data_IF_974303036687
#
_entry.id   IF_974303036687
#
_cell.length_a   1.000
_cell.length_b   1.000
_cell.length_c   1.000
_cell.angle_alpha   90.00
_cell.angle_beta   90.00
_cell.angle_gamma   90.00
#
_symmetry.space_group_name_H-M   'P 1'
#
loop_
_entity.id
_entity.type
_entity.pdbx_description
1 polymer ?
#
# COMPACT_ATOMS: atom_id res chain seq x y z
N UNK A 1 7.91 -12.79 22.31
CA UNK A 1 8.14 -13.47 21.15
C UNK A 1 10.17 -13.01 21.54
N UNK A 2 10.85 -13.90 21.71
CA UNK A 2 12.28 -13.89 21.16
C UNK A 2 12.69 -13.62 20.22
N UNK A 3 13.47 -12.70 19.81
CA UNK A 3 14.54 -13.15 18.27
C UNK A 3 15.68 -13.21 18.74
N UNK A 4 16.07 -14.33 17.47
CA UNK A 4 17.35 -14.97 17.10
C UNK A 4 17.95 -15.22 16.12
N UNK A 5 18.96 -14.98 15.74
CA UNK A 5 20.10 -14.79 14.47
C UNK A 5 19.30 -15.15 13.38
N UNK A 6 18.27 -16.75 13.66
CA UNK A 6 18.05 -17.11 12.30
C UNK A 6 16.76 -16.50 11.91
N UNK A 7 16.55 -15.70 12.96
CA UNK A 7 15.49 -14.57 12.49
C UNK A 7 15.75 -13.34 11.66
N UNK A 8 16.99 -12.75 12.33
CA UNK A 8 17.51 -11.69 11.25
C UNK A 8 17.91 -12.33 10.17
N UNK A 9 18.34 -13.88 9.57
CA UNK A 9 18.45 -14.56 8.78
C UNK A 9 17.99 -14.30 7.65
N UNK A 10 16.40 -14.77 8.03
CA UNK A 10 15.24 -14.72 7.30
C UNK A 10 14.90 -13.09 6.72
N UNK A 11 15.49 -11.75 8.00
CA UNK A 11 15.06 -10.37 7.75
C UNK A 11 16.07 -10.11 6.37
N UNK A 12 17.13 -10.68 6.27
CA UNK A 12 18.10 -9.78 5.31
C UNK A 12 18.39 -11.49 3.91
N UNK A 13 16.80 -11.88 3.85
CA UNK A 13 16.48 -12.83 2.62
C UNK A 13 16.93 -12.70 1.59
N UNK A 14 16.70 -10.98 1.07
CA UNK A 14 16.27 -10.99 0.16
C UNK A 14 17.58 -10.30 -0.82
N UNK A 15 19.17 -10.35 -0.17
CA UNK A 15 19.98 -10.26 -0.66
C UNK A 15 20.42 -9.37 0.29
N UNK A 16 19.91 -8.89 1.11
CA UNK A 16 20.85 -7.77 1.84
C UNK A 16 22.09 -8.31 2.92
N UNK A 17 22.15 -9.19 3.52
CA UNK A 17 23.34 -9.79 3.76
C UNK A 17 23.03 -11.80 3.81
N UNK A 18 24.43 -12.33 4.39
CA UNK A 18 24.37 -13.74 3.87
C UNK A 18 25.60 -14.46 5.03
N UNK A 19 24.61 -15.35 5.77
CA UNK A 19 25.83 -15.54 6.58
C UNK A 19 26.84 -17.00 6.19
N UNK A 20 27.88 -16.47 6.54
CA UNK A 20 29.27 -16.82 5.74
C UNK A 20 30.02 -17.48 6.82
N UNK A 21 29.70 -17.70 7.85
CA UNK A 21 30.63 -18.47 9.05
C UNK A 21 29.65 -18.72 10.82
N UNK A 22 29.86 -19.88 11.11
CA UNK A 22 29.20 -19.83 12.61
C UNK A 22 27.95 -20.24 12.74
N UNK A 23 27.42 -21.03 11.61
CA UNK A 23 25.94 -21.45 11.27
C UNK A 23 25.63 -21.95 12.74
N UNK A 24 26.28 -22.92 13.40
CA UNK A 24 25.55 -23.36 14.98
C UNK A 24 25.48 -22.57 15.72
N UNK A 25 25.67 -20.80 15.52
CA UNK A 25 25.66 -20.24 16.79
C UNK A 25 23.91 -19.49 16.62
N UNK A 26 23.04 -19.67 14.86
CA UNK A 26 21.79 -19.12 15.15
C UNK A 26 20.93 -19.38 15.75
N UNK A 27 20.65 -19.98 16.82
CA UNK A 27 19.95 -19.86 17.90
C UNK A 27 20.75 -18.84 19.32
N UNK A 28 21.28 -17.90 18.64
CA UNK A 28 21.99 -16.72 19.95
C UNK A 28 20.41 -15.92 19.68
N UNK A 29 20.31 -15.70 21.13
CA UNK A 29 19.14 -14.15 21.30
C UNK A 29 19.85 -12.96 20.46
N UNK A 30 19.18 -12.26 20.15
CA UNK A 30 19.29 -10.84 19.95
C UNK A 30 18.22 -10.04 20.38
N UNK A 31 19.09 -9.03 21.31
CA UNK A 31 17.97 -8.05 22.47
C UNK A 31 18.18 -6.69 21.58
N UNK A 32 19.42 -6.54 21.31
CA UNK A 32 19.99 -5.28 20.78
C UNK A 32 21.00 -4.99 19.71
N UNK A 33 21.15 -4.59 18.41
CA UNK A 33 22.03 -3.60 18.08
C UNK A 33 23.01 -2.87 18.25
N UNK A 34 24.27 -2.56 17.63
CA UNK A 34 24.95 -1.39 17.50
C UNK A 34 26.19 -1.48 16.41
N UNK A 35 26.59 -0.56 16.02
CA UNK A 35 27.27 -0.26 14.88
C UNK A 35 29.04 0.09 15.40
N UNK A 36 29.71 -0.48 14.85
CA UNK A 36 30.90 -0.80 15.29
C UNK A 36 31.75 0.86 14.12
N UNK A 37 32.41 1.50 15.00
CA UNK A 37 33.18 2.39 14.20
C UNK A 37 34.63 2.20 14.75
N UNK A 38 35.34 2.07 15.55
CA UNK A 38 36.31 1.43 16.16
C UNK A 38 36.41 0.33 16.89
N UNK A 39 37.94 -0.30 16.57
CA UNK A 39 38.10 -1.59 16.66
C UNK A 39 38.54 -2.04 18.07
N UNK A 40 38.21 -1.41 19.16
CA UNK A 40 38.03 -1.42 20.61
C UNK A 40 36.81 -1.71 21.00
N UNK A 41 35.92 -2.38 21.17
CA UNK A 41 34.77 -2.53 21.40
C UNK A 41 34.29 -3.35 22.38
N UNK A 42 35.32 -3.55 23.67
CA UNK A 42 34.99 -4.07 25.10
C UNK A 42 34.16 -3.39 25.92
N UNK A 43 34.82 -1.51 25.53
CA UNK A 43 33.92 -1.01 26.64
C UNK A 43 32.42 -1.00 26.25
N UNK A 44 31.97 -1.21 24.65
CA UNK A 44 30.35 -0.98 24.36
C UNK A 44 30.29 -2.33 23.95
N UNK A 45 30.58 -3.68 24.57
CA UNK A 45 30.13 -4.69 24.48
C UNK A 45 28.70 -5.09 24.87
N UNK A 46 27.79 -5.18 24.89
CA UNK A 46 26.45 -6.32 25.19
C UNK A 46 26.65 -7.63 25.23
N UNK A 47 25.37 -8.00 26.09
CA UNK A 47 24.97 -9.06 25.89
C UNK A 47 23.93 -9.40 24.88
N UNK A 48 23.91 -10.46 23.82
CA UNK A 48 22.83 -10.52 22.75
C UNK A 48 23.07 -9.09 22.00
N UNK A 49 23.86 -8.66 21.84
CA UNK A 49 24.37 -7.54 20.97
C UNK A 49 24.78 -8.14 19.00
N UNK A 50 23.70 -7.29 18.09
CA UNK A 50 24.05 -8.07 17.06
C UNK A 50 25.13 -6.60 16.35
N UNK A 51 26.07 -6.74 16.00
CA UNK A 51 27.77 -5.64 15.83
C UNK A 51 27.23 -5.76 14.34
N UNK A 52 27.08 -4.51 13.71
CA UNK A 52 26.78 -4.41 12.43
C UNK A 52 28.07 -3.12 11.95
N UNK A 53 28.83 -3.53 11.02
CA UNK A 53 30.15 -2.38 10.52
C UNK A 53 30.17 -2.03 9.39
N UNK A 54 31.20 -1.34 8.81
CA UNK A 54 31.74 -1.24 7.75
C UNK A 54 33.49 -1.78 7.39
N UNK A 55 33.75 -2.77 8.82
CA UNK A 55 34.77 -3.13 8.32
C UNK A 55 36.27 -2.18 8.84
N UNK A 56 35.87 -0.87 8.33
CA UNK A 56 36.87 -0.20 7.32
C UNK A 56 37.54 0.18 8.28
N UNK A 57 38.01 0.47 9.84
CA UNK A 57 39.09 0.65 11.13
C UNK A 57 39.70 -0.56 10.75
N UNK A 58 39.27 -1.61 10.46
CA UNK A 58 40.34 -3.15 10.61
C UNK A 58 40.52 -3.68 9.81
N UNK A 59 39.93 -2.64 7.98
CA UNK A 59 40.42 -3.60 7.29
C UNK A 59 41.80 -3.71 6.96
N UNK A 60 43.30 -3.32 7.05
CA UNK A 60 44.10 -3.51 6.95
C UNK A 60 44.90 -4.45 7.88
N UNK A 61 44.44 -5.31 9.41
CA UNK A 61 44.98 -5.54 10.02
C UNK A 61 44.18 -6.42 10.30
N UNK A 62 44.48 -8.23 10.28
CA UNK A 62 43.90 -9.46 10.54
C UNK A 62 43.49 -10.06 11.99
N UNK A 63 44.94 -9.37 12.87
CA UNK A 63 45.35 -9.89 14.24
C UNK A 63 43.23 -8.53 14.85
N UNK A 64 43.32 -7.69 14.65
CA UNK A 64 42.25 -6.74 14.80
C UNK A 64 40.87 -7.04 14.70
N UNK A 65 40.51 -7.94 13.45
CA UNK A 65 39.35 -8.98 12.98
C UNK A 65 39.56 -10.04 13.82
N UNK A 66 40.46 -10.72 13.87
CA UNK A 66 40.78 -12.08 14.83
C UNK A 66 40.00 -11.64 16.24
N UNK A 67 40.54 -10.45 16.49
CA UNK A 67 40.51 -10.02 17.90
C UNK A 67 38.67 -9.09 18.70
N UNK A 68 38.67 -8.93 17.36
CA UNK A 68 36.93 -8.19 17.26
C UNK A 68 36.14 -9.42 17.39
N UNK A 69 36.40 -10.51 16.91
CA UNK A 69 35.37 -11.56 16.71
C UNK A 69 35.70 -12.48 18.14
N UNK A 70 36.63 -12.49 19.01
CA UNK A 70 36.76 -12.89 20.19
C UNK A 70 36.41 -12.04 21.32
N UNK A 71 36.37 -10.90 21.40
CA UNK A 71 35.58 -10.31 21.63
C UNK A 71 34.35 -9.74 22.08
N UNK A 72 33.91 -10.16 20.79
CA UNK A 72 32.17 -10.13 21.15
C UNK A 72 31.95 -11.57 21.40
N UNK A 73 32.18 -12.61 21.57
CA UNK A 73 32.37 -14.32 21.55
C UNK A 73 32.49 -13.90 23.53
N UNK A 74 33.47 -13.46 23.91
CA UNK A 74 33.79 -13.30 25.20
C UNK A 74 32.59 -12.41 25.82
N UNK A 75 32.35 -11.42 25.21
CA UNK A 75 31.14 -10.71 25.75
C UNK A 75 29.46 -11.43 25.43
N UNK A 76 29.65 -12.41 25.31
CA UNK A 76 28.31 -13.05 24.81
C UNK A 76 26.93 -12.31 23.61
N UNK A 77 28.24 -11.98 22.92
CA UNK A 77 27.11 -11.06 21.45
C UNK A 77 26.77 -12.19 20.73
N UNK A 78 25.93 -11.44 19.65
CA UNK A 78 24.31 -12.68 18.98
C UNK A 78 25.57 -13.10 17.42
N UNK A 79 25.97 -11.89 16.84
CA UNK A 79 26.28 -12.11 15.67
C UNK A 79 26.75 -10.58 15.20
N UNK A 80 27.91 -10.96 14.53
CA UNK A 80 28.85 -9.70 13.21
C UNK A 80 28.17 -9.52 12.14
N UNK A 81 27.81 -8.49 11.28
CA UNK A 81 27.43 -8.17 10.40
C UNK A 81 28.38 -7.18 9.70
N UNK A 82 28.88 -7.29 8.25
CA UNK A 82 30.31 -6.96 8.37
C UNK A 82 30.26 -6.32 6.82
N UNK A 83 30.81 -5.44 6.11
CA UNK A 83 30.68 -5.25 4.70
C UNK A 83 32.33 -5.32 4.24
N UNK A 84 32.25 -6.24 2.98
CA UNK A 84 33.26 -6.83 2.73
C UNK A 84 34.29 -5.84 2.19
N UNK A 85 33.80 -4.58 1.12
CA UNK A 85 34.12 -3.58 0.11
C UNK A 85 35.79 -3.19 0.47
N UNK A 86 35.92 -2.82 1.77
CA UNK A 86 36.92 -2.20 2.17
C UNK A 86 38.41 -3.37 2.56
N UNK A 87 38.04 -4.18 2.28
CA UNK A 87 38.98 -5.62 2.26
C UNK A 87 39.27 -6.32 1.00
N UNK A 88 40.45 -5.92 0.45
CA UNK A 88 41.17 -6.63 -0.43
C UNK A 88 40.92 -8.45 -0.29
N UNK A 89 40.76 -9.20 0.76
CA UNK A 89 40.50 -10.15 1.02
C UNK A 89 40.17 -10.28 2.68
N UNK A 90 39.17 -10.81 2.56
CA UNK A 90 38.78 -10.96 3.83
C UNK A 90 39.47 -12.15 4.45
N UNK A 91 39.97 -12.21 5.65
CA UNK A 91 40.62 -13.42 6.62
C UNK A 91 39.81 -14.73 6.92
N UNK A 92 40.78 -16.11 6.02
CA UNK A 92 40.05 -16.90 6.16
C UNK A 92 40.21 -17.46 7.16
N UNK A 93 40.96 -17.10 7.93
CA UNK A 93 41.23 -17.90 9.71
C UNK A 93 39.95 -16.69 10.71
N UNK A 94 39.01 -15.67 9.98
CA UNK A 94 38.69 -15.38 10.66
C UNK A 94 37.03 -16.01 10.40
N UNK A 95 36.84 -16.52 9.76
CA UNK A 95 35.88 -17.76 9.13
C UNK A 95 36.12 -18.81 10.20
N UNK A 96 37.19 -19.62 10.35
CA UNK A 96 37.76 -20.66 10.79
C UNK A 96 37.17 -20.33 11.99
N UNK A 97 37.60 -19.10 12.76
CA UNK A 97 37.46 -18.77 14.22
C UNK A 97 35.92 -18.42 14.73
N UNK A 98 35.25 -17.78 13.49
CA UNK A 98 33.71 -17.56 13.95
C UNK A 98 32.84 -18.82 14.39
N UNK A 99 33.47 -19.69 13.09
CA UNK A 99 32.45 -21.33 13.26
C UNK A 99 33.73 -22.12 14.41
N UNK A 100 34.35 -22.05 14.92
CA UNK A 100 35.00 -22.23 16.14
C UNK A 100 33.92 -22.02 17.26
N UNK A 101 34.15 -20.54 17.48
CA UNK A 101 33.33 -19.87 18.08
C UNK A 101 32.08 -20.06 18.40
N UNK A 102 31.62 -20.88 16.98
CA UNK A 102 29.45 -21.16 16.96
C UNK A 102 29.45 -18.87 16.94
N UNK A 103 29.90 -18.37 16.17
CA UNK A 103 29.46 -16.75 16.56
C UNK A 103 29.19 -16.42 14.98
N UNK A 104 27.67 -16.23 14.68
CA UNK A 104 27.32 -15.95 13.55
C UNK A 104 28.01 -14.84 12.66
N UNK A 105 28.31 -14.93 11.63
CA UNK A 105 29.13 -13.87 10.91
C UNK A 105 28.33 -14.08 9.35
N UNK A 106 28.33 -12.51 9.33
CA UNK A 106 26.84 -12.16 7.94
C UNK A 106 27.77 -11.32 7.16
N UNK A 107 28.40 -11.62 5.89
CA UNK A 107 28.80 -10.50 5.37
C UNK A 107 27.68 -9.91 4.24
N UNK A 108 27.54 -8.52 4.73
CA UNK A 108 26.76 -7.34 4.21
C UNK A 108 26.88 -7.32 2.57
N UNK A 109 25.55 -6.99 1.94
CA UNK A 109 25.76 -7.07 0.71
C UNK A 109 26.77 -5.15 0.52
N UNK A 110 27.61 -5.11 -0.25
CA UNK A 110 28.23 -3.96 -0.61
C UNK A 110 27.18 -2.68 -1.39
N UNK A 111 25.68 -3.09 -1.98
CA UNK A 111 25.24 -1.98 -2.39
C UNK A 111 23.91 -1.90 -2.05
N UNK A 112 23.66 -2.12 -0.49
CA UNK A 112 22.62 -2.33 0.66
C UNK A 112 22.89 -0.71 1.47
N UNK A 113 21.80 0.12 1.66
CA UNK A 113 22.46 0.76 2.17
C UNK A 113 22.17 0.74 4.23
N UNK A 114 22.79 1.21 4.67
CA UNK A 114 22.28 0.77 6.21
C UNK A 114 21.11 1.12 6.96
N UNK A 115 20.39 1.97 6.01
CA UNK A 115 18.94 2.30 6.30
C UNK A 115 17.78 0.84 6.32
N UNK A 116 18.42 0.39 5.02
CA UNK A 116 17.45 -1.00 4.71
C UNK A 116 17.96 -1.86 5.67
N UNK A 117 19.65 -1.79 5.68
CA UNK A 117 20.14 -2.83 6.64
C UNK A 117 18.91 -3.11 8.13
N UNK A 118 19.53 -1.97 8.59
CA UNK A 118 19.05 -2.26 10.29
C UNK A 118 17.72 -1.43 10.59
N UNK A 119 17.09 -0.94 9.72
CA UNK A 119 15.66 -0.51 10.02
C UNK A 119 14.73 -2.07 10.42
N UNK A 120 14.60 -2.65 9.45
CA UNK A 120 13.49 -4.08 9.92
C UNK A 120 14.34 -5.00 10.65
N UNK A 121 15.83 -4.82 11.80
CA UNK A 121 16.20 -5.24 12.83
C UNK A 121 15.79 -4.87 14.02
N UNK A 122 15.73 -3.23 13.95
CA UNK A 122 15.14 -2.39 15.42
C UNK A 122 13.59 -2.33 15.19
N UNK A 123 13.25 -2.84 14.28
CA UNK A 123 11.35 -3.10 14.03
C UNK A 123 11.29 -4.29 15.12
N UNK A 124 12.28 -5.49 14.72
CA UNK A 124 12.13 -7.03 15.10
C UNK A 124 12.29 -6.97 16.34
N UNK A 125 13.63 -6.10 17.01
CA UNK A 125 14.16 -6.15 18.33
C UNK A 125 13.04 -5.57 19.17
N UNK A 126 12.35 -4.36 19.16
CA UNK A 126 10.92 -3.33 19.25
C UNK A 126 10.16 -4.18 19.52
N UNK A 127 9.54 -4.88 18.64
CA UNK A 127 8.63 -6.40 18.83
C UNK A 127 8.70 -7.24 19.13
N UNK A 128 10.13 -7.41 19.98
CA UNK A 128 10.44 -9.01 20.59
C UNK A 128 10.47 -8.54 22.10
N UNK A 129 10.81 -6.92 22.19
CA UNK A 129 10.67 -6.35 23.65
C UNK A 129 9.48 -6.34 24.24
N UNK A 130 8.45 -5.45 22.94
CA UNK A 130 7.18 -5.18 23.57
C UNK A 130 6.41 -6.60 23.99
N UNK A 131 6.55 -7.60 23.51
CA UNK A 131 6.14 -8.64 23.74
C UNK A 131 6.75 -8.89 25.09
N UNK A 132 7.40 -8.49 26.32
CA UNK A 132 7.67 -8.63 27.26
C UNK A 132 7.55 -7.57 28.75
N UNK A 133 8.18 -6.07 27.87
CA UNK A 133 7.94 -4.92 28.97
C UNK A 133 7.31 -3.62 28.49
N UNK A 134 7.04 -3.69 27.37
CA UNK A 134 6.54 -2.13 27.14
C UNK A 134 4.78 -2.32 27.57
N UNK A 135 3.93 -3.88 27.57
CA UNK A 135 2.62 -3.88 27.81
C UNK A 135 1.86 -3.14 29.28
N UNK A 136 2.76 -2.52 29.89
CA UNK A 136 2.90 -2.10 30.98
C UNK A 136 2.51 -0.70 31.48
N UNK A 137 2.89 0.52 30.58
CA UNK A 137 2.54 1.90 31.11
C UNK A 137 2.43 3.23 29.91
N UNK A 138 3.02 3.14 28.26
CA UNK A 138 2.91 3.97 27.49
C UNK A 138 2.36 3.40 26.04
N UNK A 139 1.81 2.31 25.59
CA UNK A 139 1.65 1.85 24.84
C UNK A 139 -0.01 1.37 24.98
N UNK A 140 -0.19 1.39 26.25
CA UNK A 140 -2.05 0.92 26.41
C UNK A 140 -2.83 2.06 26.30
N UNK A 141 -2.56 3.35 26.19
CA UNK A 141 -3.70 4.51 25.78
C UNK A 141 -3.73 4.51 24.42
N UNK A 142 -2.55 4.90 24.18
CA UNK A 142 -2.61 5.11 22.50
C UNK A 142 -2.64 3.71 21.21
N UNK A 143 -2.10 2.61 21.45
CA UNK A 143 -2.01 1.79 20.71
C UNK A 143 -3.87 0.76 20.79
N UNK A 144 -4.36 1.15 22.50
CA UNK A 144 -5.56 0.90 22.70
C UNK A 144 -6.78 1.51 22.25
N UNK A 145 -6.55 2.61 22.08
CA UNK A 145 -7.71 3.51 21.19
C UNK A 145 -7.16 3.01 19.68
N UNK A 146 -6.28 2.82 18.54
CA UNK A 146 -6.40 3.03 17.51
C UNK A 146 -6.79 1.47 16.93
N UNK A 147 -6.83 0.68 18.46
CA UNK A 147 -6.93 -0.95 18.43
C UNK A 147 -8.59 -0.70 18.40
N UNK A 148 -8.79 -0.16 19.21
CA UNK A 148 -10.22 -0.08 19.52
C UNK A 148 -10.69 0.48 18.41
N UNK A 149 -10.41 1.47 17.65
CA UNK A 149 -11.52 1.99 16.77
C UNK A 149 -11.64 1.52 15.68
N UNK A 150 -10.12 0.66 15.35
CA UNK A 150 -9.75 -0.04 14.09
C UNK A 150 -11.20 -1.29 14.33
N UNK A 151 -10.94 -1.76 15.28
CA UNK A 151 -12.07 -2.84 16.07
C UNK A 151 -13.57 -2.77 15.63
N UNK A 152 -13.98 -1.47 16.28
CA UNK A 152 -15.72 -0.75 16.53
C UNK A 152 -15.74 -0.10 14.86
N UNK A 153 -14.64 0.27 14.18
CA UNK A 153 -14.90 0.09 12.30
C UNK A 153 -15.26 -0.84 12.20
N UNK A 154 -14.75 -1.93 12.56
CA UNK A 154 -14.73 -3.27 11.89
C UNK A 154 -16.29 -3.78 12.21
N UNK A 155 -16.66 -3.97 13.10
CA UNK A 155 -17.22 -4.45 13.60
C UNK A 155 -19.16 -3.76 12.68
N UNK A 156 -18.76 -2.64 12.69
CA UNK A 156 -20.08 -2.22 11.88
C UNK A 156 -20.34 -2.66 10.42
N UNK A 157 -18.90 -2.36 10.08
CA UNK A 157 -18.91 -2.34 8.55
C UNK A 157 -18.97 -4.11 8.02
N UNK A 158 -18.26 -4.39 8.96
CA UNK A 158 -18.79 -6.17 8.82
C UNK A 158 -20.54 -6.41 9.40
N UNK A 159 -21.35 -5.54 9.60
CA UNK A 159 -22.34 -5.82 10.32
C UNK A 159 -22.57 -6.29 11.60
N UNK A 160 -21.92 -6.53 12.80
CA UNK A 160 -21.37 -7.35 13.45
C UNK A 160 -22.05 -6.56 14.43
N UNK A 161 -22.39 -5.05 14.65
CA UNK A 161 -23.52 -4.37 14.90
C UNK A 161 -24.38 -3.42 14.37
N UNK A 162 -25.73 -4.43 14.73
CA UNK A 162 -27.18 -4.28 13.91
C UNK A 162 -27.90 -3.01 14.63
N UNK A 163 -27.66 -2.46 15.98
CA UNK A 163 -28.15 -1.81 16.99
C UNK A 163 -27.82 -0.15 17.47
N UNK A 164 -28.22 0.90 16.58
CA UNK A 164 -28.28 1.66 16.88
C UNK A 164 -27.52 2.51 18.21
N UNK A 165 -28.30 2.02 19.20
CA UNK A 165 -28.08 2.33 20.40
C UNK A 165 -26.60 1.97 20.93
N UNK A 166 -26.02 0.87 20.55
CA UNK A 166 -24.85 0.17 21.09
C UNK A 166 -23.97 0.57 19.73
N UNK A 167 -23.73 1.26 18.65
CA UNK A 167 -22.80 1.91 18.10
C UNK A 167 -22.59 3.19 18.10
N UNK A 168 -23.80 3.93 18.59
CA UNK A 168 -23.65 5.73 19.19
C UNK A 168 -23.38 5.40 20.60
N UNK A 169 -23.48 4.34 21.44
CA UNK A 169 -23.00 4.58 22.86
C UNK A 169 -21.03 4.34 23.02
N UNK A 170 -20.70 3.16 22.10
CA UNK A 170 -19.33 2.57 21.89
C UNK A 170 -18.53 3.57 20.88
N UNK A 171 -19.06 4.52 20.04
CA UNK A 171 -18.33 5.94 19.24
C UNK A 171 -18.36 6.66 20.26
N UNK A 172 -19.23 7.15 21.18
CA UNK A 172 -18.96 8.32 22.08
C UNK A 172 -17.70 7.43 23.47
N UNK A 173 -18.13 6.19 23.66
CA UNK A 173 -16.64 6.21 24.27
C UNK A 173 -15.41 5.73 24.12
N UNK A 174 -15.65 6.16 22.84
CA UNK A 174 -14.01 5.80 21.96
C UNK A 174 -13.74 7.47 21.90
N UNK A 175 -14.51 8.30 21.89
CA UNK A 175 -14.44 10.23 21.52
C UNK A 175 -14.60 10.15 19.90
N UNK A 176 -15.28 9.55 19.26
CA UNK A 176 -15.82 9.50 18.32
C UNK A 176 -16.22 10.68 17.52
N UNK A 177 -15.94 11.61 16.12
CA UNK A 177 -16.43 13.10 15.47
C UNK A 177 -18.07 12.57 16.00
N UNK A 178 -19.00 13.57 16.51
CA UNK A 178 -19.98 13.10 16.58
C UNK A 178 -20.70 13.46 14.88
N UNK A 179 -22.01 12.70 14.95
CA UNK A 179 -22.45 12.72 13.78
C UNK A 179 -23.17 14.15 13.45
N UNK A 180 -24.02 14.40 12.46
CA UNK A 180 -23.49 14.01 10.56
C UNK A 180 -21.95 13.99 11.01
N UNK A 181 -20.95 12.78 10.54
CA UNK A 181 -19.17 12.76 10.02
C UNK A 181 -19.33 12.41 8.58
N UNK A 182 -17.94 12.97 8.09
CA UNK A 182 -17.71 12.58 6.49
C UNK A 182 -16.28 11.49 6.59
N UNK A 183 -16.14 11.27 5.76
CA UNK A 183 -15.20 10.02 5.23
C UNK A 183 -14.54 10.47 4.48
N UNK A 184 -12.93 10.85 4.74
CA UNK A 184 -11.90 10.52 3.79
C UNK A 184 -11.32 9.23 3.75
N UNK A 185 -11.25 8.45 2.18
CA UNK A 185 -10.49 7.42 1.93
C UNK A 185 -9.67 7.61 1.04
N UNK A 186 -8.20 6.94 1.69
CA UNK A 186 -7.08 7.55 0.73
C UNK A 186 -6.66 6.07 0.68
N UNK A 187 -6.24 6.12 -1.15
CA UNK A 187 -5.91 4.88 -1.44
C UNK A 187 -3.80 4.57 -0.86
N UNK A 188 -3.35 3.33 0.10
CA UNK A 188 -1.74 3.10 0.22
C UNK A 188 -1.75 2.75 -1.18
N UNK A 189 -0.68 2.28 -1.12
CA UNK A 189 0.48 1.44 -1.97
C UNK A 189 0.39 -0.28 -1.19
N UNK A 190 0.26 -1.44 -2.20
CA UNK A 190 0.38 -2.26 -1.78
C UNK A 190 1.99 -2.76 -1.20
N UNK A 191 2.06 -3.17 0.44
CA UNK A 191 3.03 -3.48 0.97
C UNK A 191 3.08 -5.04 1.37
N UNK A 192 4.20 -5.80 0.50
CA UNK A 192 4.20 -7.45 0.68
C UNK A 192 4.90 -7.31 2.27
N UNK A 193 5.76 -6.77 2.38
CA UNK A 193 6.51 -6.83 3.87
C UNK A 193 5.85 -5.83 4.83
N UNK A 194 5.57 -6.71 5.67
CA UNK A 194 4.05 -6.77 6.77
C UNK A 194 4.96 -5.77 8.23
N UNK A 195 5.89 -5.91 8.27
CA UNK A 195 6.87 -5.32 9.36
C UNK A 195 6.49 -3.33 8.62
N UNK A 196 7.39 -3.78 7.59
CA UNK A 196 7.12 -1.92 6.27
C UNK A 196 5.66 -1.96 6.40
N UNK A 197 4.93 -2.58 6.41
CA UNK A 197 3.23 -1.68 6.36
C UNK A 197 2.25 -1.05 7.31
N UNK A 198 3.29 -2.33 9.01
CA UNK A 198 2.53 -1.17 10.03
C UNK A 198 3.50 -0.09 10.57
N UNK A 199 4.57 -0.30 10.22
CA UNK A 199 5.46 1.57 9.61
C UNK A 199 4.84 2.37 9.21
N UNK A 200 4.59 2.03 7.78
CA UNK A 200 3.90 3.15 6.84
C UNK A 200 2.13 3.59 7.38
N UNK A 201 1.41 2.21 7.79
CA UNK A 201 0.43 2.73 8.52
C UNK A 201 0.37 3.72 9.83
N UNK A 202 1.39 3.61 10.40
CA UNK A 202 1.50 4.67 11.94
C UNK A 202 1.91 5.94 11.26
N UNK A 203 2.95 5.94 10.46
CA UNK A 203 3.35 7.27 9.55
C UNK A 203 2.13 7.80 9.26
N UNK A 204 1.20 7.27 8.39
CA UNK A 204 0.22 7.65 7.52
C UNK A 204 -0.35 8.26 9.04
N UNK A 205 -1.23 7.46 9.97
CA UNK A 205 -2.63 7.86 11.10
C UNK A 205 -1.52 9.33 11.46
N UNK A 206 -0.16 9.01 11.71
CA UNK A 206 0.00 10.62 12.48
C UNK A 206 0.15 11.74 11.61
N UNK A 207 0.31 11.47 10.38
CA UNK A 207 0.13 12.86 9.18
C UNK A 207 -1.01 13.38 9.32
N UNK A 208 -1.88 11.90 8.79
CA UNK A 208 -3.44 12.01 9.02
C UNK A 208 -3.86 13.19 9.77
N UNK A 209 -3.87 12.90 10.91
CA UNK A 209 -4.10 13.67 12.88
C UNK A 209 -3.58 15.25 12.43
N UNK A 210 -2.03 14.93 12.08
CA UNK A 210 -1.77 16.26 12.14
C UNK A 210 -2.21 17.24 10.70
N UNK A 211 -2.97 17.06 9.33
CA UNK A 211 -3.41 17.60 8.36
C UNK A 211 -4.88 18.21 9.61
N UNK A 212 -5.38 17.27 10.24
CA UNK A 212 -6.78 17.37 10.83
C UNK A 212 -6.47 18.49 12.11
N UNK A 213 -5.52 18.52 12.69
CA UNK A 213 -5.03 19.63 13.60
C UNK A 213 -4.99 20.79 12.67
N UNK A 214 -4.27 21.00 11.85
CA UNK A 214 -4.23 22.44 11.12
C UNK A 214 -5.20 22.83 10.91
N UNK A 215 -6.36 22.37 10.68
CA UNK A 215 -7.92 22.70 10.35
C UNK A 215 -8.89 22.61 12.07
N UNK A 216 -7.90 22.75 12.79
CA UNK A 216 -8.68 22.70 14.54
C UNK A 216 -9.72 21.70 14.22
N UNK A 217 -9.54 20.37 14.10
CA UNK A 217 -10.38 19.33 13.57
C UNK A 217 -9.99 18.06 14.13
N UNK A 218 -10.92 17.12 15.02
CA UNK A 218 -10.50 16.08 15.17
C UNK A 218 -10.38 15.12 13.93
N UNK A 219 -10.19 13.82 13.69
CA UNK A 219 -10.46 12.78 12.70
C UNK A 219 -10.08 11.06 13.43
N UNK A 220 -10.90 10.04 13.39
CA UNK A 220 -10.18 9.23 13.65
C UNK A 220 -9.78 8.34 12.48
N UNK A 221 -8.37 8.38 12.25
CA UNK A 221 -7.76 7.68 11.26
C UNK A 221 -7.57 6.02 12.00
N UNK A 222 -8.23 5.31 10.32
CA UNK A 222 -8.19 3.71 10.62
C UNK A 222 -7.46 3.71 9.26
N UNK A 223 -6.16 2.92 9.40
CA UNK A 223 -5.97 2.23 8.19
C UNK A 223 -5.68 0.92 8.17
N UNK A 224 -6.64 0.10 6.93
CA UNK A 224 -6.90 -0.94 6.68
C UNK A 224 -6.36 -1.45 5.29
N UNK A 225 -5.39 -2.59 5.18
CA UNK A 225 -5.01 -3.04 4.26
C UNK A 225 -3.99 -1.86 3.60
N UNK A 226 -4.64 -1.60 2.13
CA UNK A 226 -4.30 -0.61 1.03
C UNK A 226 -4.94 0.47 0.91
N UNK A 227 -5.81 1.06 2.42
CA UNK A 227 -6.74 2.12 2.45
C UNK A 227 -6.93 2.48 4.02
N UNK A 228 -6.42 4.05 3.73
CA UNK A 228 -6.76 4.84 4.90
C UNK A 228 -8.37 5.50 4.98
N UNK A 229 -8.92 5.84 6.38
CA UNK A 229 -10.17 6.11 6.17
C UNK A 229 -9.73 7.19 7.62
N UNK A 230 -10.56 8.58 7.07
CA UNK A 230 -10.48 9.49 7.69
C UNK A 230 -11.71 9.84 8.12
N UNK A 231 -12.10 9.52 9.49
CA UNK A 231 -13.80 9.43 9.50
C UNK A 231 -13.68 11.07 10.80
N UNK A 232 -14.24 12.18 10.02
CA UNK A 232 -14.11 13.68 10.59
C UNK A 232 -15.75 13.97 10.68
N UNK A 233 -15.64 14.99 11.54
CA UNK A 233 -17.39 15.83 11.62
C UNK A 233 -17.39 16.51 10.50
N UNK A 234 -18.67 16.58 10.24
CA UNK A 234 -19.27 16.97 8.84
C UNK A 234 -19.82 18.80 8.86
N UNK A 235 -18.25 19.61 9.31
CA UNK A 235 -18.42 20.82 9.77
C UNK A 235 -18.04 22.12 8.42
N UNK A 236 -17.30 21.10 7.64
CA UNK A 236 -16.63 22.12 6.34
C UNK A 236 -17.53 22.14 4.99
N UNK A 237 -17.32 23.41 4.62
CA UNK A 237 -17.53 23.56 3.26
C UNK A 237 -17.18 22.25 2.47
N UNK A 238 -17.64 22.04 0.95
CA UNK A 238 -17.12 21.23 -0.13
C UNK A 238 -15.88 22.03 -0.12
N UNK A 239 -15.23 22.78 -0.44
CA UNK A 239 -13.94 23.05 -1.01
C UNK A 239 -13.56 23.19 -0.08
N UNK A 240 -13.85 23.30 1.58
CA UNK A 240 -12.56 23.14 2.30
C UNK A 240 -12.08 21.23 2.38
N UNK A 241 -13.05 20.87 2.79
CA UNK A 241 -13.42 19.50 2.88
C UNK A 241 -11.98 18.54 1.60
N UNK A 242 -12.49 19.16 0.36
CA UNK A 242 -12.05 18.88 -1.28
C UNK A 242 -10.26 19.54 -0.28
N UNK A 243 -10.21 20.75 0.03
CA UNK A 243 -8.11 21.06 -0.20
C UNK A 243 -8.05 19.83 1.30
N UNK A 244 -8.82 19.11 2.25
CA UNK A 244 -8.41 18.64 3.29
C UNK A 244 -7.72 17.53 2.25
N UNK A 245 -8.85 17.07 2.13
CA UNK A 245 -8.51 15.48 0.82
C UNK A 245 -7.45 15.41 -0.08
N UNK A 246 -6.96 16.85 -0.75
CA UNK A 246 -5.66 16.97 -1.67
C UNK A 246 -4.95 17.05 -0.94
N UNK A 247 -4.42 17.88 0.56
CA UNK A 247 -3.55 17.73 0.96
C UNK A 247 -3.13 16.87 1.82
N UNK A 248 -4.04 15.71 2.36
CA UNK A 248 -3.94 14.17 2.77
C UNK A 248 -3.42 13.28 1.82
N UNK A 249 -3.93 13.63 0.50
CA UNK A 249 -3.09 12.64 -0.50
C UNK A 249 -2.13 12.81 -1.09
N UNK A 250 -1.67 14.19 -1.33
CA UNK A 250 -0.03 14.92 -1.26
C UNK A 250 0.79 14.09 -0.24
N UNK A 251 0.68 14.27 1.03
CA UNK A 251 1.15 14.02 2.67
C UNK A 251 1.46 12.38 2.05
N UNK A 252 -0.02 11.86 1.98
CA UNK A 252 0.37 10.05 1.73
C UNK A 252 1.36 10.20 0.45
N UNK A 253 1.40 10.74 -0.67
CA UNK A 253 2.64 10.24 -1.90
C UNK A 253 3.46 10.48 -1.11
N UNK A 254 3.94 11.25 -0.70
CA UNK A 254 5.32 12.01 0.05
C UNK A 254 6.05 11.14 0.93
N UNK A 255 5.28 10.16 1.81
CA UNK A 255 5.27 9.12 2.36
C UNK A 255 5.09 7.98 1.53
N UNK A 256 4.94 7.71 0.85
CA UNK A 256 4.65 6.02 0.71
C UNK A 256 5.73 5.87 -0.58
N UNK A 257 6.29 7.36 -1.33
CA UNK A 257 6.70 7.57 -2.64
C UNK A 257 5.35 6.33 -3.65
N UNK A 258 4.45 6.99 -3.61
CA UNK A 258 3.59 6.36 -4.44
C UNK A 258 2.43 7.30 -5.08
N UNK A 259 2.15 6.71 -6.04
CA UNK A 259 0.57 7.94 -6.76
C UNK A 259 -0.85 7.02 -5.53
N UNK A 260 -1.17 8.32 -4.36
CA UNK A 260 -2.49 8.33 -4.12
C UNK A 260 -3.60 9.18 -4.39
N UNK A 261 -4.96 8.47 -3.95
CA UNK A 261 -6.06 9.09 -4.41
C UNK A 261 -6.79 9.02 -3.29
N UNK A 262 -7.51 10.16 -2.97
CA UNK A 262 -8.88 10.23 -2.02
C UNK A 262 -10.39 10.27 -2.63
N UNK A 263 -10.97 9.75 -1.73
CA UNK A 263 -12.81 9.88 -1.83
C UNK A 263 -13.16 10.26 -0.74
N UNK A 264 -14.47 11.16 -1.40
CA UNK A 264 -14.84 12.12 0.05
C UNK A 264 -16.19 11.71 -0.24
N UNK A 265 -16.67 11.01 1.16
CA UNK A 265 -17.92 10.42 1.29
C UNK A 265 -19.03 11.68 1.27
N UNK A 266 -20.33 11.00 0.69
CA UNK A 266 -21.71 12.17 1.78
C UNK A 266 -21.46 12.23 3.17
N UNK A 267 -22.54 12.90 3.80
CA UNK A 267 -22.48 13.09 5.05
C UNK A 267 -23.18 12.00 6.02
N UNK A 268 -22.73 11.02 6.65
CA UNK A 268 -23.02 10.06 7.35
C UNK A 268 -23.82 10.20 8.29
N UNK A 269 -24.95 10.41 8.39
CA UNK A 269 -26.03 10.84 10.03
C UNK A 269 -26.23 9.82 10.96
N UNK A 270 -25.80 8.49 10.88
CA UNK A 270 -25.72 7.06 11.58
C UNK A 270 -24.78 6.40 11.41
N UNK A 271 -23.95 6.11 12.83
CA UNK A 271 -22.54 5.10 12.09
C UNK A 271 -23.09 3.81 11.97
N UNK A 272 -24.02 3.43 11.71
CA UNK A 272 -24.36 2.08 11.36
C UNK A 272 -24.28 1.96 9.70
N UNK A 273 -24.58 3.72 9.05
CA UNK A 273 -24.45 3.69 7.54
C UNK A 273 -23.08 3.80 7.01
N UNK A 274 -21.80 3.79 7.92
CA UNK A 274 -20.51 3.81 7.64
C UNK A 274 -20.18 2.33 6.83
N UNK A 275 -21.12 1.24 7.55
CA UNK A 275 -20.97 -0.20 6.19
C UNK A 275 -21.45 0.07 4.78
N UNK A 276 -22.26 1.12 4.76
CA UNK A 276 -22.47 1.36 3.46
C UNK A 276 -21.40 2.49 2.97
N UNK A 277 -21.57 3.44 3.25
CA UNK A 277 -20.28 4.30 2.59
C UNK A 277 -19.12 3.57 2.39
N UNK A 278 -18.58 2.70 3.38
CA UNK A 278 -17.13 1.98 3.11
C UNK A 278 -17.47 0.88 1.79
N UNK A 279 -18.62 0.10 1.55
CA UNK A 279 -18.55 -0.14 0.31
C UNK A 279 -19.31 0.21 -0.94
N UNK A 280 -19.51 1.56 -0.63
CA UNK A 280 -19.42 2.69 -2.38
C UNK A 280 -18.18 3.42 -2.23
N UNK A 281 -17.32 3.97 -1.25
CA UNK A 281 -16.26 3.95 -1.39
C UNK A 281 -14.73 3.08 -1.85
N UNK A 282 -15.23 1.83 -1.58
CA UNK A 282 -14.77 0.52 -2.13
C UNK A 282 -14.69 0.54 -3.67
N UNK A 283 -16.39 0.67 -4.00
CA UNK A 283 -16.50 0.63 -5.28
C UNK A 283 -16.29 1.84 -6.28
N UNK A 284 -16.06 2.83 -5.49
CA UNK A 284 -15.25 4.22 -6.34
C UNK A 284 -13.77 4.14 -6.09
N UNK A 285 -12.99 3.20 -5.68
CA UNK A 285 -11.56 3.05 -5.94
C UNK A 285 -11.73 1.65 -7.10
N UNK A 286 -12.69 0.81 -7.69
CA UNK A 286 -12.86 0.09 -8.32
C UNK A 286 -13.00 0.23 -9.38
N UNK A 287 -13.91 1.51 -9.66
CA UNK A 287 -14.64 2.15 -10.50
C UNK A 287 -12.82 3.39 -11.27
N UNK A 288 -12.24 3.92 -10.75
CA UNK A 288 -11.33 4.25 -10.55
C UNK A 288 -10.26 3.76 -11.67
N UNK A 289 -9.88 2.68 -11.04
CA UNK A 289 -8.47 1.40 -11.18
C UNK A 289 -9.38 0.78 -12.88
N UNK A 290 -10.23 0.32 -13.38
CA UNK A 290 -11.22 0.04 -14.44
C UNK A 290 -11.35 1.13 -15.71
N UNK A 291 -11.90 2.29 -15.33
CA UNK A 291 -11.89 3.78 -16.03
C UNK A 291 -10.54 4.24 -16.30
N UNK A 292 -9.64 3.63 -15.70
CA UNK A 292 -8.51 4.59 -15.85
C UNK A 292 -8.12 5.81 -15.29
N UNK A 293 -8.98 6.47 -14.47
CA UNK A 293 -9.41 7.87 -14.05
C UNK A 293 -8.15 8.26 -13.91
N UNK A 294 -7.95 9.94 -13.92
CA UNK A 294 -6.85 10.47 -13.54
C UNK A 294 -7.08 11.50 -12.48
N UNK A 295 -7.75 11.81 -11.29
CA UNK A 295 -8.34 12.22 -10.94
C UNK A 295 -7.56 12.11 -9.28
N UNK A 296 -7.39 12.46 -8.32
CA UNK A 296 -6.46 12.73 -7.06
C UNK A 296 -7.21 12.53 -5.88
N UNK A 297 -8.27 13.45 -6.24
CA UNK A 297 -9.15 13.89 -5.18
C UNK A 297 -10.90 14.19 -5.83
N UNK A 298 -11.79 13.34 -5.07
CA UNK A 298 -13.39 12.89 -5.67
C UNK A 298 -14.02 12.99 -4.91
N UNK A 299 -15.31 13.26 -4.70
CA UNK A 299 -16.62 13.33 -3.99
C UNK A 299 -17.34 11.55 -4.43
N UNK A 300 -17.85 11.42 -3.78
CA UNK A 300 -18.54 9.64 -3.96
C UNK A 300 -20.19 10.49 -4.97
N UNK A 301 -20.52 11.22 -4.39
CA UNK A 301 -21.66 11.96 -5.40
C UNK A 301 -21.07 12.06 -6.95
N UNK A 302 -20.40 12.30 -7.26
CA UNK A 302 -19.78 12.65 -8.28
C UNK A 302 -18.92 11.13 -9.40
N UNK A 303 -19.64 10.50 -8.69
CA UNK A 303 -19.23 8.73 -9.21
C UNK A 303 -20.31 7.91 -9.26
N UNK A 304 -21.89 8.61 -8.79
CA UNK A 304 -22.99 8.07 -8.92
C UNK A 304 -23.52 7.34 -10.21
N UNK A 305 -23.14 7.72 -11.43
CA UNK A 305 -23.34 7.69 -12.51
C UNK A 305 -22.66 6.27 -12.84
N UNK A 306 -21.31 6.39 -12.88
CA UNK A 306 -20.19 5.06 -12.61
C UNK A 306 -20.75 4.14 -11.78
N UNK A 307 -21.22 4.34 -10.32
CA UNK A 307 -21.97 3.11 -9.93
C UNK A 307 -23.14 2.75 -10.12
N UNK A 308 -23.84 3.33 -11.12
CA UNK A 308 -25.14 2.57 -11.62
C UNK A 308 -24.34 1.37 -12.46
N UNK A 309 -23.71 2.03 -13.59
CA UNK A 309 -23.17 1.25 -14.70
C UNK A 309 -22.60 0.14 -13.70
N UNK A 310 -21.59 0.20 -12.61
CA UNK A 310 -20.88 -0.51 -11.96
C UNK A 310 -21.61 -1.69 -11.44
N UNK A 311 -22.83 -1.46 -11.17
CA UNK A 311 -24.03 -2.71 -10.91
C UNK A 311 -24.72 -3.01 -11.68
N UNK A 312 -25.50 -2.41 -12.84
CA UNK A 312 -25.55 -2.67 -13.80
C UNK A 312 -25.19 -3.72 -13.97
N UNK A 313 -23.32 -3.79 -15.41
CA UNK A 313 -22.62 -4.67 -15.80
C UNK A 313 -22.48 -5.61 -15.33
N UNK A 314 -22.71 -5.92 -13.48
CA UNK A 314 -22.96 -6.95 -13.35
C UNK A 314 -23.83 -8.50 -13.05
N UNK A 315 -25.06 -8.00 -13.69
CA UNK A 315 -25.94 -8.47 -14.03
C UNK A 315 -25.95 -9.65 -15.56
N UNK A 316 -26.36 -10.54 -15.69
CA UNK A 316 -26.50 -11.32 -16.37
C UNK A 316 -26.78 -10.56 -17.82
N UNK A 317 -28.06 -10.30 -18.00
CA UNK A 317 -28.68 -9.57 -18.64
C UNK A 317 -27.92 -8.47 -19.68
N UNK A 318 -26.68 -7.96 -18.33
CA UNK A 318 -25.98 -6.77 -19.15
C UNK A 318 -24.70 -7.24 -19.62
N UNK A 319 -24.20 -8.51 -19.53
CA UNK A 319 -22.88 -9.69 -20.21
C UNK A 319 -23.82 -9.98 -21.36
N UNK A 320 -25.16 -10.53 -21.16
CA UNK A 320 -25.41 -10.58 -22.56
C UNK A 320 -26.04 -10.06 -23.59
N UNK A 321 -26.61 -8.49 -23.10
CA UNK A 321 -26.60 -7.87 -24.00
C UNK A 321 -25.20 -7.44 -24.61
N UNK A 322 -24.15 -7.41 -23.71
CA UNK A 322 -22.87 -6.52 -24.61
C UNK A 322 -22.41 -7.76 -25.53
N UNK A 323 -23.23 -8.69 -25.25
CA UNK A 323 -21.96 -10.17 -25.93
C UNK A 323 -22.89 -9.36 -27.53
N UNK A 324 -24.20 -9.55 -27.06
CA UNK A 324 -25.07 -9.71 -28.48
C UNK A 324 -25.00 -8.11 -29.24
N UNK A 325 -24.49 -6.75 -28.89
CA UNK A 325 -24.32 -6.01 -29.40
C UNK A 325 -22.85 -5.83 -29.99
N UNK A 326 -21.55 -6.23 -28.88
CA UNK A 326 -20.19 -5.60 -29.27
C UNK A 326 -19.14 -7.37 -29.71
N UNK A 327 -19.91 -8.41 -29.21
CA UNK A 327 -19.11 -9.32 -29.65
C UNK A 327 -19.33 -9.80 -30.97
N UNK A 328 -19.90 -9.77 -32.09
CA UNK A 328 -19.55 -9.55 -33.03
C UNK A 328 -18.78 -9.08 -34.18
N UNK A 329 -18.29 -7.50 -33.25
CA UNK A 329 -17.20 -7.04 -33.71
C UNK A 329 -15.91 -7.21 -32.85
N UNK A 330 -15.85 -7.83 -31.63
CA UNK A 330 -14.52 -8.54 -30.89
C UNK A 330 -14.14 -9.53 -31.74
N UNK A 331 -14.87 -10.34 -31.90
CA UNK A 331 -14.81 -11.66 -32.81
C UNK A 331 -13.99 -11.33 -34.12
N UNK A 332 -14.79 -10.17 -34.70
CA UNK A 332 -14.15 -9.84 -36.54
C UNK A 332 -12.79 -9.31 -36.13
N UNK A 333 -12.76 -8.47 -34.83
CA UNK A 333 -11.02 -7.82 -34.09
C UNK A 333 -10.03 -9.12 -33.98
N UNK A 334 -10.72 -9.90 -33.25
CA UNK A 334 -9.78 -11.44 -33.38
C UNK A 334 -9.21 -11.94 -34.23
N UNK A 335 -9.84 -12.31 -35.47
CA UNK A 335 -9.75 -12.47 -36.36
C UNK A 335 -8.60 -12.28 -37.65
N UNK A 336 -9.20 -10.96 -37.61
CA UNK A 336 -8.21 -10.13 -38.24
C UNK A 336 -7.45 -9.37 -38.08
N UNK A 337 -7.40 -9.69 -36.91
CA UNK A 337 -6.10 -8.44 -36.02
C UNK A 337 -6.71 -7.05 -36.61
N UNK A 338 -7.99 -6.73 -36.41
CA UNK A 338 -8.44 -4.94 -36.43
C UNK A 338 -8.78 -4.28 -35.52
N UNK A 339 -8.91 -2.85 -35.72
CA UNK A 339 -9.62 -2.59 -34.15
C UNK A 339 -10.82 -1.74 -34.40
N UNK A 340 -11.50 -2.19 -35.06
CA UNK A 340 -13.16 -1.80 -35.22
C UNK A 340 -13.68 -1.57 -34.00
N UNK A 341 -13.49 -2.12 -32.85
CA UNK A 341 -14.24 -1.89 -31.84
C UNK A 341 -13.82 -0.98 -30.81
N UNK A 342 -12.35 -0.31 -31.43
CA UNK A 342 -11.56 1.06 -30.53
C UNK A 342 -12.20 1.91 -31.27
N UNK A 343 -12.48 1.83 -33.04
CA UNK A 343 -12.99 2.88 -33.86
C UNK A 343 -13.82 3.04 -33.60
N UNK A 344 -15.46 2.41 -33.06
CA UNK A 344 -16.44 2.29 -32.59
C UNK A 344 -16.71 3.21 -30.95
N UNK A 345 -15.50 2.86 -29.99
CA UNK A 345 -15.69 3.81 -28.65
C UNK A 345 -15.43 4.53 -29.31
N UNK A 346 -14.37 5.30 -29.84
CA UNK A 346 -13.70 6.30 -29.96
C UNK A 346 -14.48 7.38 -30.82
N UNK A 347 -15.29 6.52 -31.63
CA UNK A 347 -16.61 7.12 -32.34
C UNK A 347 -17.32 7.77 -31.71
N UNK A 348 -18.36 7.31 -30.49
CA UNK A 348 -19.37 6.81 -29.57
C UNK A 348 -18.40 8.35 -28.65
N UNK A 349 -17.29 8.49 -27.86
CA UNK A 349 -16.71 9.23 -27.19
C UNK A 349 -17.00 10.71 -27.62
N UNK A 350 -16.55 11.10 -29.30
CA UNK A 350 -16.76 12.20 -30.09
C UNK A 350 -18.42 12.43 -30.33
N UNK A 351 -19.42 11.58 -29.79
CA UNK A 351 -20.88 11.64 -30.35
C UNK A 351 -20.95 12.03 -31.45
N UNK A 352 -20.06 10.56 -32.18
CA UNK A 352 -20.05 10.39 -34.04
C UNK A 352 -19.57 11.20 -34.38
N UNK A 353 -18.86 12.32 -34.31
CA UNK A 353 -17.95 13.03 -34.85
C UNK A 353 -17.07 12.18 -35.85
N UNK A 354 -17.16 12.08 -37.05
CA UNK A 354 -16.00 11.07 -37.60
C UNK A 354 -14.87 11.52 -37.80
N UNK A 355 -15.15 13.29 -37.86
CA UNK A 355 -13.63 13.88 -38.25
C UNK A 355 -12.55 13.82 -37.09
N UNK A 356 -13.43 14.17 -35.56
CA UNK A 356 -12.46 14.34 -34.46
C UNK A 356 -12.49 12.64 -34.16
N UNK A 357 -12.65 11.18 -34.44
CA UNK A 357 -12.61 10.40 -33.75
C UNK A 357 -11.05 10.00 -35.31
N UNK A 358 -11.67 10.19 -36.40
CA UNK A 358 -10.01 10.18 -36.95
C UNK A 358 -9.04 10.80 -36.68
N UNK A 359 -9.17 11.97 -36.52
CA UNK A 359 -7.95 12.58 -36.03
C UNK A 359 -7.23 11.96 -34.26
N UNK A 360 -7.85 11.73 -33.43
CA UNK A 360 -7.53 10.98 -32.27
C UNK A 360 -7.21 9.41 -32.51
N UNK A 361 -7.58 9.01 -33.32
CA UNK A 361 -6.99 7.54 -33.61
C UNK A 361 -5.86 7.31 -35.12
N UNK A 362 -5.65 8.97 -35.37
CA UNK A 362 -4.14 9.55 -35.86
C UNK A 362 -4.72 8.70 -37.84
N UNK A 363 -6.16 8.23 -38.09
CA UNK A 363 -6.18 8.04 -39.28
C UNK A 363 -6.72 9.14 -40.73
N UNK A 364 -6.03 8.49 -41.76
CA UNK A 364 -6.81 9.14 -42.57
C UNK A 364 -8.30 9.38 -42.83
N UNK A 365 -8.98 10.14 -43.10
CA UNK A 365 -10.42 10.39 -43.25
C UNK A 365 -11.17 9.41 -44.28
N UNK A 366 -10.48 8.67 -45.22
CA UNK A 366 -10.98 7.25 -45.46
C UNK A 366 -11.07 6.00 -44.97
N UNK A 367 -9.75 5.78 -44.51
CA UNK A 367 -9.65 4.83 -43.68
C UNK A 367 -10.63 5.24 -42.75
N UNK A 368 -11.21 5.58 -42.23
CA UNK A 368 -12.58 6.04 -40.98
C UNK A 368 -12.94 5.82 -41.34
N UNK A 369 -14.06 6.16 -42.76
CA UNK A 369 -15.15 5.72 -43.47
C UNK A 369 -15.21 4.57 -44.03
N UNK A 370 -13.88 3.87 -43.85
CA UNK A 370 -14.09 2.08 -44.20
C UNK A 370 -14.28 1.57 -43.51
N UNK A 371 -13.42 1.73 -42.10
CA UNK A 371 -13.76 1.31 -40.71
C UNK A 371 -15.24 1.42 -40.42
N UNK A 372 -15.78 2.65 -40.20
CA UNK A 372 -17.10 2.78 -40.09
C UNK A 372 -18.24 2.10 -40.95
N UNK A 373 -17.91 1.93 -42.14
CA UNK A 373 -18.86 0.96 -42.83
C UNK A 373 -18.42 -0.33 -42.65
N UNK A 374 -17.67 -1.02 -42.24
CA UNK A 374 -17.22 -2.23 -41.84
C UNK A 374 -17.89 -2.78 -40.49
N UNK A 375 -17.79 -1.68 -39.45
CA UNK A 375 -18.22 -1.63 -38.36
C UNK A 375 -20.03 -1.95 -38.77
N UNK A 376 -21.24 -1.39 -39.66
CA UNK A 376 -22.07 -1.54 -39.81
C UNK A 376 -22.52 -2.83 -40.38
N UNK A 377 -21.77 -2.80 -40.97
CA UNK A 377 -22.00 -4.38 -41.97
C UNK A 377 -21.76 -5.61 -41.56
N UNK A 378 -20.63 -5.30 -39.87
CA UNK A 378 -21.21 -6.68 -39.20
C UNK A 378 -21.67 -6.44 -38.03
N UNK A 379 -22.30 -5.48 -37.51
CA UNK A 379 -23.14 -5.55 -36.67
C UNK A 379 -24.55 -5.38 -37.30
N UNK A 380 -24.99 -4.97 -38.44
CA UNK A 380 -26.28 -4.69 -39.04
C UNK A 380 -26.91 -3.80 -39.16
N UNK A 381 -26.49 -2.47 -38.26
CA UNK A 381 -27.02 -0.94 -37.98
C UNK A 381 -26.16 0.05 -38.67
N UNK A 382 -26.77 0.94 -38.47
CA UNK A 382 -26.77 2.52 -39.32
C UNK A 382 -25.99 3.16 -38.13
N UNK A 383 -24.53 3.64 -38.06
CA UNK A 383 -24.39 4.48 -37.32
C UNK A 383 -24.66 6.09 -37.42
N UNK A 384 -25.45 6.18 -38.34
CA UNK A 384 -26.20 7.87 -38.09
C UNK A 384 -27.28 7.69 -37.46
N UNK A 385 -27.83 6.38 -37.15
CA UNK A 385 -29.32 6.16 -36.88
C UNK A 385 -28.87 6.44 -34.96
N UNK A 386 -28.92 7.32 -34.41
CA UNK A 386 -29.33 8.02 -32.78
C UNK A 386 -29.48 6.82 -32.21
N UNK A 387 -30.63 5.79 -32.33
CA UNK A 387 -31.20 5.07 -31.24
C UNK A 387 -29.82 4.34 -31.25
N UNK A 388 -29.40 3.54 -32.32
CA UNK A 388 -28.26 2.91 -32.25
C UNK A 388 -27.09 3.04 -31.66
N UNK A 389 -26.58 4.40 -32.03
CA UNK A 389 -25.53 4.91 -31.02
C UNK A 389 -25.67 4.62 -29.82
N UNK A 390 -27.07 5.42 -29.38
CA UNK A 390 -27.37 5.01 -27.80
C UNK A 390 -27.49 3.55 -26.75
N UNK A 391 -27.73 2.53 -28.33
CA UNK A 391 -27.44 1.53 -27.84
C UNK A 391 -26.27 0.64 -27.63
N UNK A 392 -25.70 1.02 -28.48
CA UNK A 392 -23.74 0.76 -28.45
C UNK A 392 -23.31 1.33 -27.82
N UNK A 393 -23.45 2.87 -27.47
CA UNK A 393 -22.78 3.72 -26.29
C UNK A 393 -23.00 2.61 -24.66
N UNK A 394 -24.07 2.40 -24.71
CA UNK A 394 -24.47 1.50 -23.11
C UNK A 394 -24.02 0.34 -23.53
N UNK A 395 -23.59 0.07 -24.28
CA UNK A 395 -22.75 -1.65 -24.01
C UNK A 395 -21.13 -1.31 -24.22
N UNK A 396 -20.78 -0.12 -24.82
CA UNK A 396 -19.35 0.02 -24.44
C UNK A 396 -19.03 0.57 -22.83
N UNK A 397 -19.75 1.06 -22.38
CA UNK A 397 -19.83 1.94 -21.03
C UNK A 397 -19.88 0.64 -20.11
N UNK A 398 -21.02 -0.32 -20.23
CA UNK A 398 -20.88 -1.21 -19.08
C UNK A 398 -19.73 -2.34 -19.67
N UNK A 399 -19.56 -2.87 -20.60
CA UNK A 399 -18.48 -3.43 -21.02
C UNK A 399 -16.67 -3.04 -20.20
N UNK A 400 -17.02 -1.71 -19.97
CA UNK A 400 -15.62 -1.63 -18.83
C UNK A 400 -15.60 -1.68 -17.23
N UNK A 401 -16.95 -2.10 -17.18
CA UNK A 401 -17.11 -2.71 -15.11
C UNK A 401 -16.97 -3.82 -14.99
N UNK A 402 -17.17 -5.12 -16.73
CA UNK A 402 -17.23 -6.41 -16.95
C UNK A 402 -15.74 -7.14 -16.71
#
# INVERSE_FOLDING_TARGET
MELYVKDIEKIWSNGEASLVAGKNGIMRKVDVYDMMEQPDIKPWMKEHLLMITTGYSIRNDKEAVLKVIRDMNEGNASALAIKTRFFDEFPREALELADELNLPLFFINNNVGFTELVFPIMVAIVEARNNVELSTRFQLTRHNKADLDDRLYSEIINGKITQKEEADHRSASLQWPHIPVRVIAISLEAEENQALLEIKKERQIKECRRVFETYHSDAVVICRKEKCFCITKDIFSESAIQKIAEELTDKTQEINKCTSVSIISEPVDEYLKLADCYREIREGFRIRRLRKQKWTSVFQKDMQYDQILLHTAQTQESREYILRKLGPLEQYDRIHDSQLLTTLDTLIHYNGSRRQASEALFLHRNTMAHRIRKIEEILGVSLDDPEEIRKLSLACQLKMYV
#
